data_IF_382017969369
#
_entry.id   IF_382017969369
#
_cell.length_a   1.000
_cell.length_b   1.000
_cell.length_c   1.000
_cell.angle_alpha   90.00
_cell.angle_beta   90.00
_cell.angle_gamma   90.00
#
_symmetry.space_group_name_H-M   'P 1'
#
loop_
_entity.id
_entity.type
_entity.pdbx_description
1 polymer ?
#
# COMPACT_ATOMS: atom_id res chain seq x y z
N UNK A 1 10.65 -0.47 2.62
CA UNK A 1 10.52 0.73 4.10
C UNK A 1 8.61 0.72 3.88
N UNK A 2 7.85 0.70 2.83
CA UNK A 2 6.83 0.56 2.59
C UNK A 2 6.32 -0.07 3.81
N UNK A 3 6.73 -1.90 3.68
CA UNK A 3 5.74 -2.77 4.30
C UNK A 3 5.36 -2.30 5.54
N UNK A 4 6.72 -1.67 6.81
CA UNK A 4 6.60 -2.00 8.28
C UNK A 4 6.01 -0.95 8.90
N UNK A 5 5.83 0.19 7.60
CA UNK A 5 5.13 1.71 7.74
C UNK A 5 3.39 1.10 7.66
N UNK A 6 2.72 0.51 6.76
CA UNK A 6 1.63 0.36 6.23
C UNK A 6 1.36 -0.63 7.66
N UNK A 7 2.01 -1.39 8.42
CA UNK A 7 2.00 -2.50 9.50
C UNK A 7 1.79 -1.64 10.59
N UNK A 8 2.15 -0.70 10.40
CA UNK A 8 1.89 0.42 11.43
C UNK A 8 0.74 0.86 11.95
N UNK A 9 0.23 1.54 10.56
CA UNK A 9 -0.49 2.38 10.45
C UNK A 9 -2.04 1.23 10.45
N UNK A 10 -2.10 -0.25 9.95
CA UNK A 10 -2.77 -0.84 10.39
C UNK A 10 -3.26 -1.64 12.01
N UNK A 11 -2.01 -1.29 12.44
CA UNK A 11 -2.02 -1.51 13.76
C UNK A 11 -2.77 -0.34 14.62
N UNK A 12 -2.74 0.71 13.91
CA UNK A 12 -3.37 1.79 14.70
C UNK A 12 -4.65 2.18 14.37
N UNK A 13 -5.17 1.06 14.01
CA UNK A 13 -6.54 0.80 13.51
C UNK A 13 -6.90 1.85 12.30
N UNK A 14 -5.90 2.39 11.25
CA UNK A 14 -6.12 2.99 10.49
C UNK A 14 -6.92 2.03 8.85
N UNK A 15 -7.61 2.61 8.42
CA UNK A 15 -7.65 1.94 6.92
C UNK A 15 -6.72 1.55 5.93
N UNK A 16 -6.25 0.94 5.42
CA UNK A 16 -5.12 0.88 4.82
C UNK A 16 -5.06 0.53 3.14
N UNK A 17 -5.01 1.00 2.33
CA UNK A 17 -5.22 0.71 0.63
C UNK A 17 -3.75 0.45 -0.32
N UNK A 18 -3.30 -0.58 -0.53
CA UNK A 18 -1.69 -1.09 -0.66
C UNK A 18 -2.16 -1.44 -2.24
N UNK A 19 -1.13 -0.69 -3.36
CA UNK A 19 -0.75 -1.12 -4.19
C UNK A 19 0.84 -1.50 -4.62
N UNK A 20 0.91 -2.64 -5.49
CA UNK A 20 2.49 -2.92 -5.94
C UNK A 20 2.22 -3.59 -6.99
N UNK A 21 3.63 -3.43 -7.79
CA UNK A 21 3.49 -4.33 -8.98
C UNK A 21 3.67 -6.05 -8.84
N UNK A 22 4.29 -6.37 -8.19
CA UNK A 22 4.15 -7.34 -7.37
C UNK A 22 3.42 -7.55 -6.51
N UNK A 23 1.73 -8.54 -6.99
CA UNK A 23 1.34 -8.46 -5.50
C UNK A 23 1.65 -9.09 -4.39
N UNK A 24 2.36 -10.44 -4.85
CA UNK A 24 2.78 -11.77 -3.97
C UNK A 24 3.40 -10.48 -2.31
N UNK A 25 4.11 -9.38 -2.90
CA UNK A 25 4.62 -8.85 -1.74
C UNK A 25 3.74 -8.00 -1.06
N UNK A 26 2.60 -7.72 -1.20
CA UNK A 26 1.81 -7.07 -0.38
C UNK A 26 0.96 -8.51 0.79
N UNK A 27 1.38 -9.35 0.25
CA UNK A 27 0.65 -10.34 0.92
C UNK A 27 0.07 -9.98 2.39
N UNK A 28 1.56 -10.17 2.91
CA UNK A 28 1.33 -10.17 4.50
C UNK A 28 0.61 -8.68 5.13
N UNK A 29 0.59 -7.43 4.58
CA UNK A 29 -0.40 -6.58 4.77
C UNK A 29 -2.18 -6.97 4.26
N UNK A 30 -2.29 -7.77 3.57
CA UNK A 30 -3.30 -8.08 2.75
C UNK A 30 -4.19 -9.06 3.92
N UNK A 31 -3.34 -9.73 4.74
CA UNK A 31 -3.13 -11.13 5.59
C UNK A 31 -3.88 -10.38 6.95
N UNK A 32 -3.46 -8.42 6.82
CA UNK A 32 -3.67 -7.90 8.15
C UNK A 32 -4.50 -7.23 7.99
N UNK A 33 -5.41 -7.29 7.09
CA UNK A 33 -6.77 -5.88 6.96
C UNK A 33 -6.16 -4.82 5.84
N UNK A 34 -4.89 -4.84 5.12
CA UNK A 34 -5.16 -3.63 3.79
C UNK A 34 -5.72 -4.15 2.90
N UNK A 35 -6.67 -3.28 2.22
CA UNK A 35 -7.50 -3.30 0.77
C UNK A 35 -6.47 -3.27 -0.41
N UNK A 36 -6.55 -4.19 -1.32
CA UNK A 36 -5.94 -4.43 -2.18
C UNK A 36 -6.38 -2.95 -3.23
N UNK A 37 -5.97 -2.69 -4.36
CA UNK A 37 -5.77 -1.43 -5.51
C UNK A 37 -5.02 -2.25 -6.61
N UNK A 38 -5.37 -2.32 -7.90
CA UNK A 38 -4.98 -2.62 -9.14
C UNK A 38 -4.64 -1.86 -9.98
N UNK A 39 -4.00 -0.30 -9.45
CA UNK A 39 -3.52 0.92 -9.62
C UNK A 39 -2.92 1.89 -8.63
N UNK A 40 -2.11 2.67 -8.52
CA UNK A 40 -1.45 4.08 -7.96
C UNK A 40 -3.20 4.95 -8.27
N UNK A 41 -3.77 4.97 -9.39
CA UNK A 41 -4.63 5.58 -9.50
C UNK A 41 -6.03 5.06 -8.53
N UNK A 42 -6.17 3.96 -8.25
CA UNK A 42 -7.33 3.11 -7.46
C UNK A 42 -6.93 3.36 -5.86
N UNK A 43 -5.30 3.37 -5.78
CA UNK A 43 -5.20 3.93 -4.02
C UNK A 43 -5.69 5.39 -3.89
N UNK A 44 -5.59 6.45 -5.13
CA UNK A 44 -5.78 7.86 -4.67
C UNK A 44 -7.18 7.88 -4.70
N UNK A 45 -7.95 7.23 -5.57
CA UNK A 45 -8.89 7.44 -5.23
C UNK A 45 -10.22 6.82 -4.01
N UNK A 46 -9.17 6.38 -3.45
CA UNK A 46 -9.47 5.16 -2.00
C UNK A 46 -8.98 6.18 -0.48
N UNK A 47 -8.24 6.91 -0.94
CA UNK A 47 -8.27 7.34 0.28
C UNK A 47 -7.20 9.03 0.40
N UNK A 48 -7.77 9.71 1.54
CA UNK A 48 -7.58 11.07 1.38
C UNK A 48 -5.74 11.60 1.49
N UNK A 49 -5.58 10.47 1.72
CA UNK A 49 -3.52 10.63 1.54
C UNK A 49 -2.51 9.87 0.80
N UNK A 50 -2.17 9.99 0.45
CA UNK A 50 -0.96 8.99 -0.17
C UNK A 50 -0.02 8.86 -0.26
N UNK A 51 0.79 8.07 0.28
CA UNK A 51 2.32 7.70 0.09
C UNK A 51 2.88 6.98 -0.75
N UNK A 52 4.13 7.21 -1.11
CA UNK A 52 4.89 6.38 -2.32
C UNK A 52 5.99 5.90 -1.87
N UNK A 53 6.16 4.61 -1.58
CA UNK A 53 7.61 4.41 -0.97
C UNK A 53 8.54 3.37 -2.20
N UNK A 54 8.62 3.34 -3.19
CA UNK A 54 9.34 2.79 -4.53
C UNK A 54 10.73 3.05 -4.34
N UNK A 55 11.65 2.06 -5.36
CA UNK A 55 12.61 2.16 -5.74
C UNK A 55 13.42 3.71 -6.57
N UNK A 56 14.14 3.04 -7.07
CA UNK A 56 15.09 4.03 -8.27
C UNK A 56 14.45 3.47 -9.83
N UNK A 57 13.59 3.57 -10.48
CA UNK A 57 12.70 2.64 -11.44
C UNK A 57 12.61 3.85 -11.96
N UNK A 58 12.82 3.41 -13.62
CA UNK A 58 12.97 4.98 -14.51
C UNK A 58 11.91 5.21 -14.95
N UNK A 59 10.72 4.61 -14.48
CA UNK A 59 9.14 4.45 -14.56
C UNK A 59 8.31 5.31 -13.45
N UNK A 60 8.62 5.98 -12.66
CA UNK A 60 8.34 6.34 -11.41
C UNK A 60 8.60 8.36 -11.03
#
# INVERSE_FOLDING_TARGET
MGAPMCGHLLASGYPVTVFNRTRERARPLLERGAAWADSPQAVAQHADVVFTMVGFPDDV
#
